data_IF_414131610822
#
_entry.id   IF_414131610822
#
_cell.length_a   1.000
_cell.length_b   1.000
_cell.length_c   1.000
_cell.angle_alpha   90.00
_cell.angle_beta   90.00
_cell.angle_gamma   90.00
#
_symmetry.space_group_name_H-M   'P 1'
#
loop_
_entity.id
_entity.type
_entity.pdbx_description
1 polymer ?
#
# COMPACT_ATOMS: atom_id res chain seq x y z
N UNK A 1 -23.19 -18.73 -17.19
CA UNK A 1 -22.55 -17.01 -17.33
C UNK A 1 -21.55 -17.32 -16.28
N UNK A 2 -20.63 -16.92 -16.83
CA UNK A 2 -19.44 -16.62 -15.77
C UNK A 2 -19.48 -15.28 -15.57
N UNK A 3 -19.57 -15.00 -14.52
CA UNK A 3 -19.49 -13.68 -13.82
C UNK A 3 -18.24 -13.38 -13.90
N UNK A 4 -17.25 -13.09 -14.45
CA UNK A 4 -15.91 -12.87 -14.61
C UNK A 4 -15.92 -11.51 -13.57
N UNK A 5 -15.73 -11.40 -12.20
CA UNK A 5 -15.43 -10.66 -11.32
C UNK A 5 -14.40 -9.48 -12.42
N UNK A 6 -14.32 -8.47 -12.59
CA UNK A 6 -13.18 -7.56 -12.87
C UNK A 6 -12.65 -7.03 -12.11
N UNK A 7 -11.24 -7.20 -12.13
CA UNK A 7 -10.01 -6.93 -11.50
C UNK A 7 -10.59 -5.77 -10.54
N UNK A 8 -11.04 -4.23 -11.40
CA UNK A 8 -11.88 -3.53 -10.34
C UNK A 8 -12.58 -4.13 -9.98
N UNK A 9 -13.29 -4.86 -9.69
CA UNK A 9 -14.41 -4.77 -8.29
C UNK A 9 -13.39 -5.52 -6.97
N UNK A 10 -12.18 -6.53 -7.72
CA UNK A 10 -11.83 -6.97 -6.62
C UNK A 10 -10.66 -5.85 -5.59
N UNK A 11 -10.24 -4.62 -6.79
CA UNK A 11 -9.43 -3.55 -5.93
C UNK A 11 -10.90 -2.57 -5.23
N UNK A 12 -11.98 -2.85 -5.53
CA UNK A 12 -12.67 -2.28 -4.78
C UNK A 12 -13.45 -3.04 -3.07
N UNK A 13 -13.18 -4.45 -3.19
CA UNK A 13 -13.01 -5.07 -1.78
C UNK A 13 -12.44 -4.56 -0.60
N UNK A 14 -10.80 -4.20 -1.24
CA UNK A 14 -10.06 -4.11 -0.74
C UNK A 14 -9.40 -2.77 -0.21
N UNK A 15 -10.16 -1.96 -1.21
CA UNK A 15 -10.18 -0.38 -1.24
C UNK A 15 -11.26 0.20 -0.33
N UNK A 16 -12.69 -0.84 0.11
CA UNK A 16 -13.26 -0.04 1.00
C UNK A 16 -13.16 0.41 2.32
N UNK A 17 -12.62 1.31 1.63
CA UNK A 17 -12.55 2.73 3.19
C UNK A 17 -12.10 2.21 4.51
N UNK A 18 -10.62 1.86 4.49
CA UNK A 18 -10.43 2.75 6.11
C UNK A 18 -9.75 3.62 5.68
N UNK A 19 -10.47 4.79 5.31
CA UNK A 19 -10.28 6.05 5.90
C UNK A 19 -10.52 6.43 7.57
N UNK A 20 -9.68 6.91 7.74
CA UNK A 20 -9.10 7.27 9.20
C UNK A 20 -8.40 5.90 10.18
N UNK A 21 -7.76 5.25 9.01
CA UNK A 21 -6.87 4.09 10.92
C UNK A 21 -5.49 4.68 11.00
N UNK A 22 -5.77 5.99 10.79
CA UNK A 22 -4.42 6.66 11.33
C UNK A 22 -4.43 6.90 12.72
N UNK A 23 -5.49 6.34 13.64
CA UNK A 23 -5.42 6.25 14.99
C UNK A 23 -4.86 5.39 16.29
N UNK A 24 -4.23 4.48 15.36
CA UNK A 24 -3.99 3.32 15.99
C UNK A 24 -2.69 2.95 16.08
N UNK A 25 -1.88 3.62 15.45
CA UNK A 25 -0.28 3.66 15.42
C UNK A 25 0.53 4.01 16.22
N UNK A 26 0.26 4.25 17.72
CA UNK A 26 0.10 4.82 19.16
C UNK A 26 2.15 4.00 19.96
N UNK A 27 2.43 2.75 18.62
CA UNK A 27 3.32 2.20 19.69
C UNK A 27 4.30 2.74 19.12
N UNK A 28 6.21 2.16 19.56
CA UNK A 28 7.24 2.57 19.69
C UNK A 28 7.26 1.61 18.20
N UNK A 29 7.96 1.73 16.43
CA UNK A 29 8.36 0.75 15.89
C UNK A 29 9.56 0.99 15.71
N UNK A 30 10.21 -0.15 15.12
CA UNK A 30 12.42 0.00 14.89
C UNK A 30 11.49 -0.19 13.28
N UNK A 31 12.75 0.42 12.34
CA UNK A 31 12.60 0.11 11.21
C UNK A 31 13.06 -0.40 10.81
N UNK A 32 12.49 -1.59 9.69
CA UNK A 32 13.54 -2.49 9.39
C UNK A 32 13.22 -2.46 7.91
N UNK A 33 14.81 -2.68 7.53
CA UNK A 33 14.86 -2.44 5.73
C UNK A 33 14.79 -4.02 5.38
N UNK A 34 13.14 -4.00 4.93
CA UNK A 34 13.42 -5.04 3.89
C UNK A 34 13.32 -4.85 1.95
N UNK A 35 14.60 -5.18 1.29
CA UNK A 35 14.63 -5.00 -0.08
C UNK A 35 13.09 -5.72 -0.55
N UNK A 36 12.46 -4.40 -1.68
CA UNK A 36 11.80 -4.80 -2.06
C UNK A 36 11.98 -4.64 -3.96
N UNK A 37 12.99 -6.00 -4.99
CA UNK A 37 14.08 -5.84 -6.20
C UNK A 37 12.92 -5.00 -7.01
N UNK A 38 11.73 -5.18 -7.11
CA UNK A 38 10.85 -4.52 -8.32
C UNK A 38 9.34 -4.46 -7.16
N UNK A 39 8.96 -3.31 -8.13
CA UNK A 39 7.04 -3.23 -7.93
C UNK A 39 6.84 -3.94 -9.32
N UNK A 40 5.66 -4.84 -9.73
CA UNK A 40 5.27 -4.63 -10.68
C UNK A 40 4.09 -4.16 -11.39
N UNK A 41 3.38 -3.21 -10.41
CA UNK A 41 2.75 -1.89 -10.74
C UNK A 41 3.14 -0.74 -11.35
N UNK A 42 4.78 -0.66 -10.89
CA UNK A 42 5.61 0.31 -11.59
C UNK A 42 6.06 0.19 -12.69
N UNK A 43 5.81 0.55 -13.99
CA UNK A 43 6.66 0.66 -15.60
C UNK A 43 7.28 2.07 -16.03
N UNK A 44 7.90 1.85 -15.96
CA UNK A 44 8.94 3.48 -16.86
C UNK A 44 8.60 4.43 -15.65
N UNK A 45 7.84 3.73 -14.23
CA UNK A 45 7.38 5.24 -13.47
C UNK A 45 6.12 5.99 -13.75
N UNK A 46 5.23 4.59 -14.27
CA UNK A 46 4.13 4.88 -14.54
C UNK A 46 3.25 3.65 -13.06
N UNK A 47 2.71 3.95 -12.49
CA UNK A 47 1.99 2.99 -11.61
C UNK A 47 0.57 3.03 -12.09
N UNK A 48 0.42 1.60 -12.21
CA UNK A 48 -1.32 1.24 -12.46
C UNK A 48 -1.79 0.88 -10.83
N UNK A 49 -2.78 1.02 -10.68
CA UNK A 49 -3.30 0.72 -9.49
C UNK A 49 -4.23 -0.75 -9.75
N UNK A 50 -4.25 -1.20 -10.34
CA UNK A 50 -4.70 -2.55 -10.77
C UNK A 50 -4.03 -3.49 -10.03
N UNK A 51 -2.86 -3.25 -10.38
CA UNK A 51 -1.41 -4.02 -9.83
C UNK A 51 -0.79 -3.88 -8.24
N UNK A 52 -1.14 -2.63 -7.42
CA UNK A 52 -0.99 -2.51 -6.17
C UNK A 52 -1.10 -3.38 -5.14
N UNK A 53 -2.23 -4.29 -5.37
CA UNK A 53 -2.52 -4.98 -4.31
C UNK A 53 -1.49 -6.49 -4.23
N UNK A 54 -1.34 -6.49 -5.88
CA UNK A 54 -0.10 -7.59 -5.92
C UNK A 54 1.39 -7.36 -5.57
N UNK A 55 1.74 -6.25 -5.47
CA UNK A 55 2.82 -5.51 -4.72
C UNK A 55 2.93 -5.90 -3.14
N UNK A 56 1.40 -5.21 -2.70
CA UNK A 56 1.66 -5.35 -1.20
C UNK A 56 1.66 -6.79 -0.29
N UNK A 57 1.05 -7.16 -1.61
CA UNK A 57 1.24 -9.17 -1.03
C UNK A 57 2.76 -9.86 -1.13
N UNK A 58 3.07 -9.12 -2.04
CA UNK A 58 4.61 -9.48 -2.15
C UNK A 58 5.08 -8.73 -1.09
N UNK A 59 5.49 -7.87 -0.55
CA UNK A 59 5.92 -6.99 0.79
C UNK A 59 5.60 -7.91 1.69
N UNK A 60 4.32 -8.36 1.99
CA UNK A 60 3.73 -9.07 3.03
C UNK A 60 4.31 -10.58 3.03
N UNK A 61 4.69 -10.99 2.01
CA UNK A 61 5.37 -12.40 1.72
C UNK A 61 6.81 -12.59 2.51
N UNK A 62 7.71 -11.37 1.72
CA UNK A 62 8.87 -11.20 2.29
C UNK A 62 9.27 -10.57 4.11
N UNK A 63 8.16 -9.85 4.29
CA UNK A 63 8.37 -9.81 5.33
C UNK A 63 7.93 -11.15 6.45
N UNK A 64 6.92 -12.05 6.40
CA UNK A 64 6.13 -13.11 6.89
C UNK A 64 7.62 -14.27 6.98
N UNK A 65 8.37 -14.20 5.59
CA UNK A 65 9.60 -15.19 5.69
C UNK A 65 10.92 -14.89 6.13
N UNK A 66 10.81 -13.12 7.06
CA UNK A 66 11.77 -13.33 8.11
C UNK A 66 10.86 -13.72 9.52
N UNK A 67 9.84 -14.50 9.86
CA UNK A 67 9.03 -14.25 10.74
C UNK A 67 8.43 -13.53 11.42
N UNK A 68 8.25 -12.60 11.20
CA UNK A 68 7.14 -11.50 11.55
C UNK A 68 6.17 -11.81 11.07
N UNK A 69 5.10 -11.05 11.52
CA UNK A 69 3.52 -11.46 11.08
C UNK A 69 3.46 -10.11 10.45
N UNK A 70 2.45 -9.29 9.74
CA UNK A 70 2.02 -8.19 9.09
C UNK A 70 0.79 -7.83 9.93
N UNK A 71 1.01 -6.72 10.45
CA UNK A 71 -0.12 -5.50 10.76
C UNK A 71 -1.17 -5.18 9.92
N UNK A 72 -0.55 -4.64 9.32
CA UNK A 72 -0.82 -3.64 8.16
C UNK A 72 0.17 -2.86 7.28
N UNK A 73 -0.92 -2.15 6.22
CA UNK A 73 0.01 -1.05 5.33
C UNK A 73 -0.66 -0.17 5.05
N UNK A 74 -0.07 1.12 4.54
CA UNK A 74 -0.02 2.27 4.55
C UNK A 74 0.61 2.81 2.90
N UNK A 75 -0.18 2.63 1.94
CA UNK A 75 0.17 3.61 0.78
C UNK A 75 -0.22 5.02 0.86
N UNK A 76 1.09 5.61 0.69
CA UNK A 76 1.07 6.99 0.29
C UNK A 76 1.84 7.35 -0.98
N UNK A 77 0.57 8.34 -1.41
CA UNK A 77 0.77 8.36 -3.04
C UNK A 77 0.93 10.16 -2.94
N UNK A 78 2.26 10.88 -2.69
CA UNK A 78 2.43 12.15 -3.29
C UNK A 78 3.03 12.45 -4.44
N UNK A 79 2.26 13.37 -5.18
CA UNK A 79 1.92 14.15 -6.90
C UNK A 79 3.17 15.16 -6.64
N UNK A 80 3.09 16.12 -5.94
CA UNK A 80 4.22 16.78 -5.70
C UNK A 80 5.36 16.38 -5.39
N UNK A 81 5.78 15.40 -4.64
CA UNK A 81 7.03 14.80 -4.90
C UNK A 81 6.95 13.64 -5.66
N UNK A 82 6.55 13.74 -6.93
CA UNK A 82 6.33 12.47 -7.32
C UNK A 82 6.57 11.06 -7.00
N UNK A 83 6.23 10.20 -5.99
CA UNK A 83 6.26 9.11 -4.78
C UNK A 83 5.02 8.89 -4.59
N UNK A 84 6.00 7.35 -4.51
CA UNK A 84 4.97 6.63 -4.04
C UNK A 84 5.73 5.76 -2.82
N UNK A 85 5.27 5.51 -1.38
CA UNK A 85 5.73 4.79 -0.41
C UNK A 85 4.12 4.27 -0.13
N UNK A 86 5.21 2.73 0.66
CA UNK A 86 4.23 1.60 0.96
C UNK A 86 4.86 1.39 2.39
N UNK A 87 4.34 1.92 3.40
CA UNK A 87 4.79 1.25 4.72
C UNK A 87 4.31 0.19 5.19
N UNK A 88 4.65 -0.92 5.28
CA UNK A 88 4.19 -2.27 6.22
C UNK A 88 4.74 -1.97 7.56
N UNK A 89 3.19 -2.38 8.21
CA UNK A 89 3.73 -2.45 9.73
C UNK A 89 3.81 -4.00 10.17
N UNK A 90 4.53 -4.20 10.79
CA UNK A 90 4.38 -5.91 11.24
C UNK A 90 4.99 -6.23 12.91
N UNK A 91 4.74 -7.47 13.78
CA UNK A 91 5.50 -7.74 14.73
C UNK A 91 6.27 -9.11 15.00
N UNK A 92 7.40 -9.06 15.04
CA UNK A 92 8.30 -10.12 15.65
C UNK A 92 8.97 -10.60 16.92
N UNK A 93 7.89 -11.40 17.63
CA UNK A 93 7.85 -11.29 19.16
C UNK A 93 6.79 -10.28 19.71
N UNK A 94 7.63 -9.60 20.57
CA UNK A 94 7.39 -8.43 21.37
C UNK A 94 7.41 -7.67 20.50
N UNK A 95 8.15 -7.14 19.93
CA UNK A 95 8.70 -6.16 19.16
C UNK A 95 7.87 -5.42 17.87
N UNK A 96 7.85 -4.46 17.68
CA UNK A 96 6.91 -3.87 16.49
C UNK A 96 7.85 -3.20 15.25
N UNK A 97 7.78 -3.78 14.23
CA UNK A 97 8.70 -2.70 13.23
C UNK A 97 8.20 -2.28 11.85
N UNK A 98 8.65 -1.09 11.42
CA UNK A 98 8.07 -0.42 10.10
C UNK A 98 9.00 -0.70 8.76
N UNK A 99 8.35 -1.29 8.09
CA UNK A 99 9.27 -1.21 6.35
C UNK A 99 8.71 -0.05 5.74
N UNK A 100 9.86 0.48 5.41
CA UNK A 100 9.27 2.03 4.02
C UNK A 100 9.88 1.34 2.88
N UNK A 101 8.72 1.24 1.94
CA UNK A 101 9.61 1.08 0.66
C UNK A 101 8.90 2.10 -0.02
N UNK A 102 9.87 2.90 -0.89
CA UNK A 102 9.79 3.90 -1.70
C UNK A 102 9.94 3.90 -3.08
N UNK A 103 9.13 4.71 -3.94
CA UNK A 103 9.03 4.49 -5.70
C UNK A 103 8.95 6.06 -5.73
N UNK A 104 10.08 6.11 -7.26
CA UNK A 104 9.30 7.08 -7.88
C UNK A 104 8.07 6.96 -8.53
N UNK A 105 7.40 7.85 -9.35
CA UNK A 105 5.86 7.31 -9.88
C UNK A 105 5.21 8.84 -10.09
N UNK A 106 5.59 8.70 -11.46
CA UNK A 106 5.21 10.00 -12.76
C UNK A 106 3.77 10.42 -13.19
N UNK A 107 3.43 8.98 -12.96
CA UNK A 107 2.03 8.92 -13.84
C UNK A 107 1.26 7.96 -12.83
N UNK A 108 -0.02 8.11 -12.98
CA UNK A 108 -0.75 7.24 -12.57
C UNK A 108 -2.15 6.71 -13.21
N UNK A 109 -2.51 4.93 -13.81
CA UNK A 109 -3.42 4.58 -14.19
C UNK A 109 -4.45 3.91 -13.93
N UNK A 110 -5.09 3.30 -13.90
CA UNK A 110 -6.49 2.45 -13.60
C UNK A 110 -6.66 2.99 -11.87
N UNK A 111 -6.99 4.89 -11.84
CA UNK A 111 -6.82 5.07 -10.44
C UNK A 111 -8.22 5.07 -10.27
N UNK A 112 -8.77 4.53 -8.56
CA UNK A 112 -10.22 4.88 -8.40
C UNK A 112 -10.53 6.42 -8.45
N UNK A 113 -11.69 6.56 -8.84
CA UNK A 113 -12.26 7.81 -9.28
C UNK A 113 -12.33 9.15 -7.83
N UNK A 114 -12.49 8.32 -6.59
CA UNK A 114 -13.03 8.62 -5.60
C UNK A 114 -11.72 9.56 -4.92
N UNK A 115 -10.21 8.53 -5.30
CA UNK A 115 -9.01 8.64 -5.07
C UNK A 115 -8.28 9.99 -6.11
N UNK A 116 -8.87 9.80 -7.05
CA UNK A 116 -8.50 10.58 -8.29
C UNK A 116 -9.01 12.35 -7.47
N UNK A 117 -10.57 12.50 -6.57
CA UNK A 117 -10.93 13.65 -6.55
C UNK A 117 -10.30 14.45 -4.89
N UNK A 118 -9.55 13.27 -4.30
CA UNK A 118 -9.04 13.54 -3.00
C UNK A 118 -7.04 13.89 -3.37
N UNK A 119 -6.67 13.23 -4.55
CA UNK A 119 -5.49 13.69 -5.05
C UNK A 119 -5.70 15.14 -5.30
N UNK A 120 -6.68 15.41 -6.50
CA UNK A 120 -6.71 16.38 -6.96
C UNK A 120 -6.86 17.66 -5.95
N UNK A 121 -8.08 17.41 -4.52
CA UNK A 121 -7.36 18.00 -3.62
C UNK A 121 -6.54 18.85 -2.74
N UNK A 122 -6.05 17.54 -2.22
CA UNK A 122 -4.90 17.12 -1.27
C UNK A 122 -3.11 17.60 -2.00
N UNK A 123 -3.48 17.33 -3.13
CA UNK A 123 -1.85 16.91 -3.67
C UNK A 123 -1.10 15.00 -2.87
N UNK A 124 -2.08 14.64 -2.30
CA UNK A 124 -1.57 13.45 -1.46
C UNK A 124 -2.50 12.78 -1.29
N UNK A 125 -2.87 11.30 -1.09
CA UNK A 125 -3.44 10.28 -0.76
C UNK A 125 -2.62 9.60 -0.16
N UNK A 126 -3.62 9.35 0.98
CA UNK A 126 -3.12 7.89 1.84
C UNK A 126 -4.43 6.61 2.11
N UNK A 127 -4.00 5.61 1.90
CA UNK A 127 -4.91 4.47 2.15
C UNK A 127 -4.05 3.59 3.05
N UNK A 128 -4.77 2.70 3.49
CA UNK A 128 -4.57 1.84 4.68
C UNK A 128 -5.50 0.61 3.81
N UNK A 129 -4.49 -0.43 4.10
CA UNK A 129 -4.24 -2.21 3.58
C UNK A 129 -4.24 -3.18 4.80
N UNK A 130 -5.14 -3.43 4.97
CA UNK A 130 -5.46 -4.58 6.37
C UNK A 130 -4.84 -3.52 7.58
N UNK A 131 -5.82 -3.51 8.70
CA UNK A 131 -5.87 -3.52 9.92
C UNK A 131 -7.19 -4.73 10.31
N UNK A 132 -6.99 -5.83 10.19
CA UNK A 132 -8.09 -6.92 10.57
C UNK A 132 -7.79 -6.85 12.26
N UNK A 133 -8.90 -6.54 12.80
CA UNK A 133 -9.01 -6.73 14.43
C UNK A 133 -8.92 -8.22 15.11
#
# INVERSE_FOLDING_TARGET
MSNTESIGDKVWKIFGTLKNAGEKISQAWEEEVIEVDTFISIQRGTLDFDYLDADIKKIHRRIEQTGASVLGSRLVLDERQKMMEIKTYSRKGEKNFVNTVTAEVKKVTNIPADIVAEMKSKGRVELSFKFDD
#
